data_IF_935978132505
#
_entry.id   IF_935978132505
#
_cell.length_a   1.000
_cell.length_b   1.000
_cell.length_c   1.000
_cell.angle_alpha   90.00
_cell.angle_beta   90.00
_cell.angle_gamma   90.00
#
_symmetry.space_group_name_H-M   'P 1'
#
loop_
_entity.id
_entity.type
_entity.pdbx_description
1 polymer ?
#
# COMPACT_ATOMS: atom_id res chain seq x y z
N UNK A 1 -12.33 57.19 4.47
CA UNK A 1 -12.21 57.73 3.37
C UNK A 1 -10.45 57.80 3.56
N UNK A 2 -9.43 57.71 3.15
CA UNK A 2 -9.39 56.88 1.93
C UNK A 2 -7.89 55.55 2.03
N UNK A 3 -8.21 55.00 1.09
CA UNK A 3 -7.04 54.32 0.98
C UNK A 3 -6.07 54.53 0.08
N UNK A 4 -4.86 54.29 0.22
CA UNK A 4 -3.76 54.83 -1.05
C UNK A 4 -3.13 53.07 -0.71
N UNK A 5 -3.77 52.31 -2.00
CA UNK A 5 -2.94 51.44 -2.80
C UNK A 5 -1.82 52.14 -3.03
N UNK A 6 -0.74 51.18 -3.07
CA UNK A 6 1.09 50.81 -3.82
C UNK A 6 0.89 49.49 -4.48
N UNK A 7 0.88 50.07 -5.90
CA UNK A 7 1.25 48.91 -7.18
C UNK A 7 2.18 48.68 -6.86
N UNK A 8 2.49 47.48 -7.24
CA UNK A 8 3.79 46.81 -7.45
C UNK A 8 3.97 46.59 -8.61
N UNK A 9 4.77 47.05 -9.21
CA UNK A 9 4.98 47.24 -10.79
C UNK A 9 5.25 45.29 -11.54
N UNK A 10 5.25 45.18 -12.64
CA UNK A 10 5.16 44.24 -13.06
C UNK A 10 6.40 44.00 -13.67
N UNK A 11 6.82 42.46 -13.82
CA UNK A 11 7.77 42.01 -15.02
C UNK A 11 9.54 41.48 -13.96
N UNK A 12 9.27 40.01 -13.84
CA UNK A 12 9.85 39.34 -14.33
C UNK A 12 9.47 38.23 -15.09
N UNK A 13 10.21 38.24 -16.19
CA UNK A 13 10.02 37.73 -17.67
C UNK A 13 10.73 36.24 -17.60
N UNK A 14 9.83 35.13 -16.49
CA UNK A 14 10.90 33.80 -17.11
C UNK A 14 9.57 32.84 -17.71
N UNK A 15 9.83 32.44 -18.24
CA UNK A 15 8.61 31.45 -19.10
C UNK A 15 7.66 30.88 -18.65
N UNK A 16 6.47 31.05 -18.72
CA UNK A 16 5.57 30.40 -17.85
C UNK A 16 6.17 28.41 -18.26
N UNK A 17 6.03 27.92 -17.18
CA UNK A 17 6.35 26.70 -17.55
C UNK A 17 5.57 25.92 -18.77
N UNK A 18 5.82 25.45 -19.83
CA UNK A 18 5.40 24.37 -21.12
C UNK A 18 3.69 23.54 -19.73
N UNK A 19 2.74 23.87 -19.99
CA UNK A 19 1.54 23.18 -19.52
C UNK A 19 1.64 21.81 -19.09
N UNK A 20 1.96 21.64 -18.23
CA UNK A 20 2.92 20.21 -18.16
C UNK A 20 1.50 19.23 -18.47
N UNK A 21 0.14 19.55 -18.60
CA UNK A 21 -1.15 19.12 -18.42
C UNK A 21 -1.11 18.64 -20.49
N UNK A 22 -0.27 19.51 -21.02
CA UNK A 22 -0.49 18.44 -22.35
C UNK A 22 0.73 17.78 -22.45
N UNK A 23 1.58 17.16 -22.19
CA UNK A 23 1.95 16.45 -22.17
C UNK A 23 2.08 15.06 -21.65
N UNK A 24 1.08 15.06 -20.29
CA UNK A 24 0.16 13.97 -19.75
C UNK A 24 -0.64 13.70 -20.52
N UNK A 25 -1.50 14.52 -21.45
CA UNK A 25 -2.77 14.12 -22.47
C UNK A 25 -1.86 13.26 -23.52
N UNK A 26 -0.65 13.46 -23.65
CA UNK A 26 0.16 12.95 -24.96
C UNK A 26 0.25 11.71 -24.48
N UNK A 27 1.05 11.37 -23.43
CA UNK A 27 1.33 10.21 -22.77
C UNK A 27 -0.11 9.15 -22.23
N UNK A 28 -1.17 9.70 -22.35
CA UNK A 28 -2.57 9.09 -21.87
C UNK A 28 -3.43 8.63 -23.29
N UNK A 29 -2.36 9.38 -24.40
CA UNK A 29 -2.98 8.73 -25.56
C UNK A 29 -2.00 8.08 -26.21
N UNK A 30 -1.09 7.56 -25.59
CA UNK A 30 -0.14 7.01 -26.27
C UNK A 30 0.70 6.99 -27.44
N UNK A 31 0.78 8.39 -27.34
CA UNK A 31 1.75 8.61 -28.68
C UNK A 31 3.09 9.32 -28.78
N UNK A 32 3.23 9.03 -27.01
CA UNK A 32 4.87 8.88 -26.59
C UNK A 32 5.26 7.58 -26.44
N UNK A 33 6.52 7.45 -27.25
CA UNK A 33 7.55 5.88 -26.67
C UNK A 33 7.61 6.03 -24.85
N UNK A 34 7.32 4.70 -25.02
CA UNK A 34 7.41 4.32 -23.55
C UNK A 34 9.17 5.14 -22.52
N UNK A 35 9.74 4.41 -23.58
CA UNK A 35 11.60 4.88 -23.17
C UNK A 35 11.43 6.79 -22.92
N UNK A 36 10.83 7.51 -23.47
CA UNK A 36 10.14 8.80 -23.56
C UNK A 36 9.70 9.05 -21.90
N UNK A 37 8.46 8.39 -22.09
CA UNK A 37 7.51 8.63 -20.73
C UNK A 37 8.58 8.15 -19.74
N UNK A 38 9.16 7.07 -19.54
CA UNK A 38 9.76 6.64 -18.72
C UNK A 38 11.07 7.53 -18.30
N UNK A 39 11.49 7.89 -18.94
CA UNK A 39 12.42 9.60 -18.84
C UNK A 39 11.75 10.69 -18.54
N UNK A 40 10.67 10.79 -18.72
CA UNK A 40 9.82 12.44 -17.88
C UNK A 40 9.58 11.38 -16.43
N UNK A 41 9.22 10.33 -16.23
CA UNK A 41 8.68 9.92 -15.01
C UNK A 41 9.95 10.10 -13.83
N UNK A 42 11.49 9.46 -14.34
CA UNK A 42 12.29 9.65 -13.60
C UNK A 42 12.54 11.18 -13.41
N UNK A 43 12.34 11.81 -14.02
CA UNK A 43 12.83 13.08 -14.08
C UNK A 43 12.06 13.79 -13.20
N UNK A 44 10.89 13.39 -12.93
CA UNK A 44 9.61 13.89 -11.76
C UNK A 44 10.24 12.93 -10.64
N UNK A 45 10.31 11.91 -10.54
CA UNK A 45 11.27 11.22 -9.53
C UNK A 45 12.44 12.00 -9.08
N UNK A 46 13.73 12.44 -10.04
CA UNK A 46 14.54 12.92 -9.16
C UNK A 46 14.38 14.74 -8.32
N UNK A 47 12.87 15.30 -9.28
CA UNK A 47 12.30 16.28 -8.61
C UNK A 47 11.39 16.30 -7.17
N UNK A 48 10.71 15.29 -6.92
CA UNK A 48 10.44 14.78 -6.06
C UNK A 48 11.65 14.77 -4.81
N UNK A 49 12.76 14.25 -5.23
CA UNK A 49 13.83 14.10 -3.77
C UNK A 49 13.98 15.44 -3.28
N UNK A 50 14.01 16.33 -4.61
CA UNK A 50 14.63 17.63 -3.94
C UNK A 50 13.90 18.58 -3.31
N UNK A 51 12.13 18.44 -3.70
CA UNK A 51 11.38 18.74 -2.67
C UNK A 51 10.79 18.30 -1.82
N UNK A 52 11.46 17.24 -1.71
CA UNK A 52 11.26 16.58 -0.45
C UNK A 52 11.86 16.87 0.27
N UNK A 53 13.63 17.83 -0.18
CA UNK A 53 14.34 17.63 0.50
C UNK A 53 15.49 16.27 1.64
N UNK A 54 15.48 15.96 0.30
CA UNK A 54 15.89 14.26 0.86
C UNK A 54 17.27 14.17 1.18
N UNK A 55 18.30 15.47 0.98
CA UNK A 55 19.50 15.94 1.27
C UNK A 55 19.67 16.45 1.92
N UNK A 56 18.72 17.02 3.01
CA UNK A 56 18.83 17.81 3.99
C UNK A 56 17.57 17.16 5.20
N UNK A 57 19.09 17.20 6.06
CA UNK A 57 18.61 16.59 7.31
C UNK A 57 17.79 17.48 8.51
N UNK A 58 17.91 18.42 8.40
CA UNK A 58 17.48 19.15 9.07
C UNK A 58 15.62 19.54 8.61
N UNK A 59 15.48 19.88 7.45
CA UNK A 59 14.57 19.99 6.86
C UNK A 59 13.54 19.18 7.02
N UNK A 60 14.41 17.36 6.51
CA UNK A 60 13.21 16.14 6.47
C UNK A 60 12.78 15.62 7.89
N UNK A 61 13.41 15.78 8.63
CA UNK A 61 12.91 15.89 10.37
C UNK A 61 12.10 16.91 10.66
N UNK A 62 11.90 17.97 10.27
CA UNK A 62 10.99 19.36 10.78
C UNK A 62 9.78 18.79 9.76
N UNK A 63 9.78 18.51 8.78
CA UNK A 63 8.71 17.52 7.63
C UNK A 63 8.14 16.43 8.30
N UNK A 64 9.31 15.55 8.70
CA UNK A 64 8.51 14.38 9.33
C UNK A 64 7.55 14.76 10.58
N UNK A 65 8.22 15.71 11.41
CA UNK A 65 7.27 16.20 13.05
C UNK A 65 6.11 16.71 12.36
N UNK A 66 5.93 17.23 11.39
CA UNK A 66 4.90 18.25 11.06
C UNK A 66 3.78 17.23 10.32
N UNK A 67 3.78 16.13 9.23
CA UNK A 67 3.65 14.87 9.31
C UNK A 67 3.04 13.90 10.36
N UNK A 68 3.98 13.65 11.62
CA UNK A 68 3.55 12.99 12.74
C UNK A 68 2.34 13.94 13.74
N UNK A 69 2.26 14.89 14.13
CA UNK A 69 1.39 15.28 14.31
C UNK A 69 -0.17 15.65 13.53
N UNK A 70 0.13 15.77 11.72
CA UNK A 70 -0.84 15.70 11.25
C UNK A 70 -1.32 14.36 11.65
N UNK A 71 -0.81 13.21 11.40
CA UNK A 71 -1.24 11.55 11.72
C UNK A 71 -2.07 11.40 13.01
N UNK A 72 -1.21 12.18 13.53
CA UNK A 72 -1.88 11.58 14.98
C UNK A 72 -3.22 12.45 15.54
N UNK A 73 -3.54 13.65 14.69
CA UNK A 73 -5.21 14.05 14.74
C UNK A 73 -6.07 13.57 13.34
N UNK A 74 -5.34 13.14 12.55
CA UNK A 74 -6.51 12.37 11.69
C UNK A 74 -7.10 11.37 12.13
N UNK A 75 -8.33 11.01 10.96
CA UNK A 75 -9.00 9.82 11.19
C UNK A 75 -8.21 8.85 10.96
N UNK A 76 -8.58 7.45 11.65
CA UNK A 76 -7.59 6.24 10.80
C UNK A 76 -7.56 6.08 8.96
N UNK A 77 -8.44 6.44 8.01
CA UNK A 77 -8.19 6.79 7.05
C UNK A 77 -9.51 7.67 6.92
N UNK A 78 -9.14 8.60 5.29
CA UNK A 78 -9.69 9.54 4.76
C UNK A 78 -10.11 9.29 3.21
N UNK A 79 -10.79 9.33 2.67
CA UNK A 79 -11.39 9.08 1.20
C UNK A 79 -11.39 7.82 0.65
N UNK A 80 -12.42 6.76 1.96
CA UNK A 80 -12.22 5.43 1.96
C UNK A 80 -13.49 4.85 0.33
N UNK A 81 -14.03 5.80 -0.15
CA UNK A 81 -14.73 5.62 -0.92
C UNK A 81 -14.11 6.12 -2.53
N UNK A 82 -13.62 7.02 -2.19
CA UNK A 82 -13.04 7.16 -3.71
C UNK A 82 -11.53 6.54 -4.34
N UNK A 83 -10.76 5.82 -2.69
CA UNK A 83 -10.16 4.78 -3.24
C UNK A 83 -10.57 3.50 -3.59
N UNK A 84 -12.15 3.26 -3.33
CA UNK A 84 -12.36 2.36 -3.62
C UNK A 84 -12.86 2.40 -5.15
N UNK A 85 -13.43 3.41 -5.56
CA UNK A 85 -13.75 3.94 -6.70
C UNK A 85 -12.74 3.66 -7.73
N UNK A 86 -11.81 3.89 -7.64
CA UNK A 86 -10.69 4.17 -8.02
C UNK A 86 -9.47 3.00 -8.61
N UNK A 87 -9.70 1.98 -7.65
CA UNK A 87 -9.16 1.03 -8.14
C UNK A 87 -9.89 -0.70 -7.76
N UNK A 88 -10.91 -1.10 -7.98
CA UNK A 88 -12.07 -1.68 -7.58
C UNK A 88 -13.30 -1.59 -8.39
N UNK A 89 -13.55 -0.59 -9.22
CA UNK A 89 -14.45 -0.89 -9.71
C UNK A 89 -13.97 -2.28 -11.11
N UNK A 90 -12.99 -2.44 -11.74
CA UNK A 90 -12.44 -3.40 -12.49
C UNK A 90 -12.93 -4.76 -12.12
N UNK A 91 -13.92 -5.49 -12.82
CA UNK A 91 -14.03 -6.83 -12.63
C UNK A 91 -12.43 -7.89 -11.88
N UNK A 92 -12.73 -8.86 -11.25
CA UNK A 92 -11.57 -9.40 -10.64
C UNK A 92 -11.03 -10.40 -12.11
N UNK A 93 -11.71 -10.50 -13.40
CA UNK A 93 -11.11 -11.11 -14.28
C UNK A 93 -10.50 -10.59 -15.02
N UNK A 94 -10.42 -8.59 -15.07
CA UNK A 94 -9.40 -7.85 -15.61
C UNK A 94 -7.80 -8.58 -14.85
N UNK A 95 -7.87 -8.18 -13.38
CA UNK A 95 -6.48 -8.83 -12.57
C UNK A 95 -6.19 -9.72 -12.74
N UNK A 96 -7.01 -11.34 -13.33
CA UNK A 96 -6.47 -12.73 -13.74
C UNK A 96 -5.82 -13.05 -14.99
N UNK A 97 -6.29 -11.34 -15.89
CA UNK A 97 -6.01 -11.34 -17.50
C UNK A 97 -4.16 -10.70 -17.41
N UNK A 98 -3.44 -10.67 -16.19
CA UNK A 98 -1.97 -9.88 -16.44
C UNK A 98 -1.29 -10.12 -15.28
N UNK A 99 -2.09 -10.16 -13.31
CA UNK A 99 -1.51 -10.52 -12.81
C UNK A 99 -0.93 -12.48 -12.58
N UNK A 100 -0.42 -12.64 -11.67
CA UNK A 100 0.60 -13.92 -11.22
C UNK A 100 -0.67 -14.86 -10.79
N UNK A 101 -0.64 -15.75 -10.66
CA UNK A 101 -1.50 -16.87 -10.58
C UNK A 101 -2.32 -16.74 -9.52
N UNK A 102 -1.45 -16.51 -8.40
CA UNK A 102 -1.91 -15.96 -7.06
C UNK A 102 -2.95 -14.60 -6.91
N UNK A 103 -2.88 -13.61 -7.84
CA UNK A 103 -3.39 -12.69 -7.67
C UNK A 103 -2.72 -11.58 -6.97
N UNK A 104 -1.58 -11.76 -6.68
CA UNK A 104 -0.87 -10.66 -5.43
C UNK A 104 -0.37 -9.41 -6.28
N UNK A 105 -1.76 -8.28 -5.80
CA UNK A 105 -1.54 -7.08 -6.26
C UNK A 105 -0.73 -6.13 -5.17
N UNK A 106 0.76 -6.62 -5.19
CA UNK A 106 1.29 -6.51 -4.24
C UNK A 106 3.01 -6.65 -4.65
N UNK A 107 4.06 -6.58 -4.14
CA UNK A 107 5.64 -6.28 -4.38
C UNK A 107 5.79 -8.03 -4.08
N UNK A 108 6.17 -8.65 -5.38
CA UNK A 108 6.76 -9.88 -5.22
C UNK A 108 8.12 -10.05 -4.78
N UNK A 109 8.35 -11.34 -4.75
CA UNK A 109 9.86 -11.55 -4.22
C UNK A 109 10.71 -12.44 -5.03
N UNK A 110 11.96 -11.44 -5.61
CA UNK A 110 12.70 -12.08 -6.81
C UNK A 110 14.66 -12.78 -5.93
N UNK A 111 14.41 -13.46 -5.01
CA UNK A 111 15.93 -13.25 -4.47
C UNK A 111 16.96 -13.99 -5.44
N UNK A 112 16.73 -14.95 -6.13
CA UNK A 112 17.97 -15.04 -7.34
C UNK A 112 17.79 -14.12 -8.50
N UNK A 113 17.29 -13.55 -8.87
CA UNK A 113 16.35 -12.71 -9.72
C UNK A 113 15.83 -13.22 -10.93
N UNK A 114 15.92 -15.18 -10.98
CA UNK A 114 15.47 -15.77 -12.55
C UNK A 114 14.12 -16.20 -11.99
N UNK A 115 13.38 -15.87 -10.80
CA UNK A 115 12.01 -16.07 -10.84
C UNK A 115 11.47 -15.64 -11.64
N UNK A 116 10.16 -16.36 -12.84
CA UNK A 116 8.74 -15.88 -12.87
C UNK A 116 8.27 -14.85 -12.07
N UNK A 117 7.03 -14.01 -13.21
CA UNK A 117 5.82 -14.05 -11.96
C UNK A 117 5.09 -14.66 -10.75
N UNK A 118 4.83 -16.11 -11.32
CA UNK A 118 4.18 -16.85 -10.16
C UNK A 118 5.11 -17.56 -9.49
N UNK A 119 6.32 -17.52 -9.50
CA UNK A 119 7.54 -17.85 -8.57
C UNK A 119 7.34 -16.64 -7.35
N UNK A 120 7.63 -15.67 -7.91
CA UNK A 120 8.06 -14.13 -6.96
C UNK A 120 6.43 -14.01 -6.14
N UNK A 121 5.25 -14.28 -6.31
CA UNK A 121 4.08 -14.44 -5.65
C UNK A 121 4.52 -15.41 -4.83
N UNK A 122 4.59 -16.63 -5.07
CA UNK A 122 5.32 -17.85 -3.47
C UNK A 122 5.99 -17.34 -2.89
N UNK A 123 7.36 -16.64 -3.34
CA UNK A 123 8.51 -16.82 -2.42
C UNK A 123 7.95 -15.17 -1.87
N UNK A 124 7.41 -14.29 -2.35
CA UNK A 124 6.99 -13.29 -0.71
C UNK A 124 5.82 -13.75 -0.13
N UNK A 125 4.79 -14.46 -0.61
CA UNK A 125 3.99 -15.21 0.29
C UNK A 125 4.39 -16.23 1.49
N UNK A 126 5.73 -16.91 1.28
CA UNK A 126 6.63 -17.75 2.07
C UNK A 126 7.42 -16.96 2.69
N UNK A 127 8.20 -15.65 2.30
CA UNK A 127 8.05 -14.84 3.80
C UNK A 127 7.78 -14.02 4.50
N UNK A 128 6.73 -14.04 4.17
CA UNK A 128 4.91 -13.80 5.22
C UNK A 128 5.03 -15.00 6.14
N UNK A 129 4.69 -15.87 5.82
CA UNK A 129 4.93 -17.21 6.54
C UNK A 129 5.99 -17.13 7.90
N UNK A 130 7.29 -17.38 7.31
CA UNK A 130 8.11 -17.35 7.76
C UNK A 130 8.32 -15.69 9.02
N UNK A 131 8.33 -14.86 8.55
CA UNK A 131 8.33 -13.34 9.19
C UNK A 131 7.60 -13.11 10.48
N UNK A 132 6.01 -13.72 9.73
CA UNK A 132 4.91 -13.21 10.76
C UNK A 132 5.09 -14.85 11.67
N UNK A 133 5.93 -15.94 11.72
CA UNK A 133 5.41 -17.18 12.45
C UNK A 133 4.30 -17.94 12.25
N UNK A 134 4.14 -18.06 10.91
CA UNK A 134 2.85 -18.72 10.53
C UNK A 134 2.77 -20.65 11.12
N UNK A 135 1.70 -20.45 11.61
CA UNK A 135 1.41 -22.08 11.73
C UNK A 135 -0.12 -22.54 11.54
N UNK A 136 0.17 -23.98 11.09
CA UNK A 136 -0.75 -24.64 10.78
C UNK A 136 -1.94 -24.52 12.44
N UNK A 137 -2.99 -24.46 12.90
CA UNK A 137 -4.07 -24.51 13.84
C UNK A 137 -4.32 -23.14 14.18
N UNK A 138 -3.12 -22.03 13.70
CA UNK A 138 -3.63 -20.33 13.98
C UNK A 138 -4.79 -20.05 13.13
N UNK A 139 -5.53 -19.34 14.16
CA UNK A 139 -6.73 -17.70 13.87
C UNK A 139 -5.93 -16.80 12.89
N UNK A 140 -5.87 -16.99 11.93
CA UNK A 140 -5.41 -15.88 11.15
C UNK A 140 -6.40 -14.88 10.25
N UNK A 141 -5.60 -13.66 10.34
CA UNK A 141 -6.44 -12.29 10.17
C UNK A 141 -5.77 -11.57 8.70
N UNK A 142 -6.64 -11.59 7.72
CA UNK A 142 -6.16 -11.04 6.58
C UNK A 142 -6.65 -9.41 6.12
N UNK A 143 -6.05 -8.62 6.61
CA UNK A 143 -6.29 -7.57 6.63
C UNK A 143 -5.98 -6.45 5.56
N UNK A 144 -7.03 -6.35 4.57
CA UNK A 144 -7.13 -6.12 3.78
C UNK A 144 -6.90 -6.62 3.12
N UNK A 145 -7.81 -7.89 1.97
CA UNK A 145 -7.49 -9.35 1.72
C UNK A 145 -7.27 -8.81 0.06
N UNK A 146 -7.65 -7.54 -0.59
CA UNK A 146 -7.75 -7.54 -2.33
C UNK A 146 -8.32 -8.61 -2.77
N UNK A 147 -7.72 -9.36 -3.62
CA UNK A 147 -8.20 -10.47 -4.48
C UNK A 147 -7.70 -12.27 -3.81
N UNK A 148 -7.38 -12.01 -2.39
CA UNK A 148 -7.54 -12.74 -1.53
C UNK A 148 -6.05 -13.94 -2.13
N UNK A 149 -5.52 -13.12 -2.90
CA UNK A 149 -4.13 -13.88 -2.72
C UNK A 149 -3.53 -14.32 -1.65
N UNK A 150 -3.26 -13.53 0.13
CA UNK A 150 -2.93 -14.04 0.87
C UNK A 150 -3.78 -15.29 1.61
N UNK A 151 -5.24 -14.16 2.12
CA UNK A 151 -6.10 -15.27 2.25
C UNK A 151 -6.69 -17.02 2.04
N UNK A 152 -6.15 -16.96 0.45
CA UNK A 152 -6.24 -18.14 -0.18
C UNK A 152 -5.43 -19.00 -0.13
N UNK A 153 -4.02 -18.51 -0.11
CA UNK A 153 -2.86 -19.30 -0.12
C UNK A 153 -2.95 -19.69 1.74
N UNK A 154 -3.03 -18.81 2.86
CA UNK A 154 -2.99 -19.32 3.70
C UNK A 154 -3.87 -20.41 3.79
N UNK A 155 -5.25 -20.44 3.72
CA UNK A 155 -6.10 -21.33 3.78
C UNK A 155 -5.87 -22.69 2.87
N UNK A 156 -5.28 -22.68 1.76
CA UNK A 156 -4.70 -23.92 1.36
C UNK A 156 -3.67 -24.69 2.03
N UNK A 157 -2.75 -23.59 2.61
CA UNK A 157 -1.34 -24.05 3.18
C UNK A 157 -1.42 -24.71 4.84
N UNK A 158 -2.14 -24.18 5.40
CA UNK A 158 -2.55 -24.47 6.48
C UNK A 158 -3.63 -25.24 6.85
N UNK A 159 -4.20 -26.42 6.66
CA UNK A 159 -5.60 -26.42 6.91
C UNK A 159 -6.23 -27.06 7.96
N UNK A 160 -5.52 -26.37 9.13
CA UNK A 160 -6.00 -26.80 10.51
C UNK A 160 -6.42 -25.28 10.93
N UNK A 161 -5.95 -24.30 10.00
CA UNK A 161 -5.56 -22.84 10.41
C UNK A 161 -7.07 -22.12 10.41
N UNK A 162 -7.53 -21.35 10.96
CA UNK A 162 -8.82 -20.42 10.81
C UNK A 162 -8.42 -19.10 10.22
N UNK A 163 -8.95 -18.92 8.64
CA UNK A 163 -8.56 -17.76 8.28
C UNK A 163 -9.52 -16.94 7.85
N UNK A 164 -9.62 -15.37 8.51
CA UNK A 164 -10.30 -14.46 8.14
C UNK A 164 -9.85 -13.43 7.23
N UNK A 165 -10.22 -13.00 6.40
CA UNK A 165 -10.10 -11.99 5.62
C UNK A 165 -11.28 -11.01 5.28
N UNK A 166 -10.52 -9.73 5.67
CA UNK A 166 -11.48 -8.83 5.01
C UNK A 166 -11.02 -7.89 4.59
N UNK A 167 -12.23 -7.38 3.49
CA UNK A 167 -12.04 -6.60 2.36
C UNK A 167 -13.59 -5.30 2.76
N UNK A 168 -13.19 -4.29 2.14
CA UNK A 168 -14.46 -3.10 2.07
C UNK A 168 -15.31 -3.50 1.06
N UNK A 169 -14.81 -4.25 -0.16
CA UNK A 169 -15.76 -4.60 -1.48
C UNK A 169 -16.01 -5.58 -1.00
N UNK A 170 -17.29 -5.97 -1.84
CA UNK A 170 -18.36 -6.76 -2.16
C UNK A 170 -17.89 -7.87 -3.13
N UNK A 171 -16.94 -7.13 -4.20
CA UNK A 171 -17.02 -8.06 -5.79
C UNK A 171 -15.35 -9.40 -4.99
N UNK A 172 -14.71 -7.84 -4.18
CA UNK A 172 -13.36 -9.30 -4.00
C UNK A 172 -14.33 -10.08 -3.11
N UNK A 173 -15.20 -10.10 -2.15
CA UNK A 173 -15.62 -11.37 -1.17
C UNK A 173 -15.82 -11.99 -2.08
N UNK A 174 -17.28 -11.91 -2.88
CA UNK A 174 -17.89 -12.50 -3.90
C UNK A 174 -16.64 -13.67 -5.14
N UNK A 175 -15.60 -13.05 -5.23
CA UNK A 175 -14.36 -13.70 -5.83
C UNK A 175 -13.94 -14.75 -5.23
N UNK A 176 -13.09 -14.20 -3.94
CA UNK A 176 -12.57 -14.90 -2.87
C UNK A 176 -13.63 -16.16 -2.29
N UNK A 177 -14.79 -15.79 -2.35
CA UNK A 177 -15.79 -17.38 -2.06
C UNK A 177 -15.86 -18.10 -3.21
N UNK A 178 -15.71 -17.49 -3.97
CA UNK A 178 -15.80 -18.44 -5.31
C UNK A 178 -14.66 -19.34 -5.71
N UNK A 179 -13.70 -18.41 -5.44
CA UNK A 179 -12.05 -19.37 -5.63
C UNK A 179 -11.71 -20.33 -4.54
N UNK A 180 -12.48 -19.92 -3.48
CA UNK A 180 -12.39 -20.76 -1.81
C UNK A 180 -13.08 -22.04 -2.38
N UNK A 181 -14.58 -22.18 -2.65
CA UNK A 181 -15.46 -23.11 -3.03
C UNK A 181 -14.89 -24.22 -4.49
N UNK A 182 -14.17 -23.32 -5.10
CA UNK A 182 -13.60 -24.51 -6.30
C UNK A 182 -12.43 -25.23 -5.76
N UNK A 183 -11.89 -24.18 -4.97
CA UNK A 183 -10.69 -25.31 -4.54
C UNK A 183 -10.67 -25.95 -3.05
N UNK A 184 -12.34 -26.63 -2.81
CA UNK A 184 -12.46 -26.84 -1.45
C UNK A 184 -12.24 -26.46 0.02
N UNK A 185 -11.56 -25.31 -0.10
CA UNK A 185 -11.32 -24.32 1.03
C UNK A 185 -12.14 -23.96 1.78
N UNK A 186 -12.55 -25.11 3.33
CA UNK A 186 -13.63 -24.89 3.91
C UNK A 186 -13.52 -23.93 5.15
N UNK A 187 -11.96 -23.35 5.57
CA UNK A 187 -11.38 -23.04 6.54
C UNK A 187 -11.44 -21.56 6.60
N UNK A 188 -11.96 -20.76 5.67
CA UNK A 188 -11.68 -19.20 4.99
C UNK A 188 -12.89 -18.79 5.53
N UNK A 189 -13.57 -17.77 6.24
CA UNK A 189 -13.97 -16.75 6.34
C UNK A 189 -13.68 -15.13 5.45
N UNK A 190 -14.68 -14.99 4.55
CA UNK A 190 -14.50 -13.41 4.30
C UNK A 190 -15.57 -12.88 4.66
N UNK A 191 -15.40 -11.23 4.96
CA UNK A 191 -16.17 -10.41 5.67
C UNK A 191 -15.93 -9.20 4.79
N UNK A 192 -16.82 -8.70 4.61
CA UNK A 192 -17.21 -7.45 3.88
C UNK A 192 -17.46 -5.95 5.41
N UNK A 193 -16.47 -5.14 5.08
CA UNK A 193 -16.36 -4.14 6.31
C UNK A 193 -15.24 -3.06 6.10
N UNK A 194 -15.71 -2.08 6.34
CA UNK A 194 -14.60 -0.50 6.72
C UNK A 194 -13.85 -0.85 7.75
N UNK A 195 -12.62 -0.92 7.67
CA UNK A 195 -11.39 -1.34 8.69
C UNK A 195 -12.22 0.29 10.13
N UNK A 196 -12.25 1.40 9.66
CA UNK A 196 -12.59 2.42 10.42
C UNK A 196 -13.72 1.90 11.22
N UNK A 197 -15.11 1.45 10.99
CA UNK A 197 -15.67 1.13 11.79
C UNK A 197 -16.08 -0.02 12.15
N UNK A 198 -15.60 -0.72 11.04
CA UNK A 198 -16.03 -2.03 11.68
C UNK A 198 -15.32 -3.32 12.61
N UNK A 199 -15.77 -3.82 13.42
CA UNK A 199 -15.36 -4.40 14.94
C UNK A 199 -15.35 -5.72 14.65
N UNK A 200 -14.68 -6.47 15.20
CA UNK A 200 -14.82 -8.04 15.37
C UNK A 200 -15.41 -8.14 16.49
N UNK A 201 -16.91 -8.87 17.08
CA UNK A 201 -17.35 -8.99 18.32
C UNK A 201 -16.55 -9.66 19.11
N UNK A 202 -16.63 -9.03 20.44
CA UNK A 202 -16.43 -10.00 21.74
C UNK A 202 -17.00 -11.22 22.15
N UNK A 203 -17.19 -12.53 20.94
CA UNK A 203 -18.19 -14.03 21.32
C UNK A 203 -17.66 -14.45 22.18
N UNK A 204 -17.50 -14.03 23.59
CA UNK A 204 -17.19 -14.96 24.56
C UNK A 204 -15.96 -15.90 24.63
N UNK A 205 -15.90 -16.63 24.63
CA UNK A 205 -14.81 -17.88 24.23
C UNK A 205 -13.92 -17.88 23.00
N UNK A 206 -14.35 -17.03 21.96
CA UNK A 206 -13.55 -16.84 20.72
C UNK A 206 -12.83 -16.13 20.49
N UNK A 207 -11.39 -16.70 20.76
CA UNK A 207 -10.01 -16.69 20.79
C UNK A 207 -9.65 -15.72 20.20
N UNK A 208 -9.28 -14.31 20.34
CA UNK A 208 -8.27 -13.50 19.77
C UNK A 208 -7.73 -14.46 18.66
N UNK A 209 -7.29 -13.38 17.46
CA UNK A 209 -6.26 -13.89 16.37
C UNK A 209 -5.21 -13.82 16.79
N UNK A 210 -4.54 -15.02 16.79
CA UNK A 210 -2.74 -15.20 16.86
C UNK A 210 -2.00 -14.98 15.86
N UNK A 211 -2.55 -14.47 14.72
CA UNK A 211 -1.86 -13.93 13.64
C UNK A 211 -2.97 -12.76 13.56
N UNK A 212 -2.54 -11.75 12.47
CA UNK A 212 -2.91 -10.56 11.55
C UNK A 212 -2.27 -10.17 10.77
N UNK A 213 -1.90 -10.70 9.30
CA UNK A 213 -1.33 -9.48 8.30
C UNK A 213 -1.82 -8.46 7.34
N UNK A 214 -1.57 -7.43 7.27
CA UNK A 214 -1.36 -7.09 6.57
C UNK A 214 -0.72 -6.52 5.19
N UNK A 215 -1.32 -6.51 3.83
CA UNK A 215 -0.56 -6.13 2.84
C UNK A 215 -1.01 -5.17 2.05
N UNK A 216 0.12 -4.05 2.07
CA UNK A 216 -0.13 -2.92 0.95
C UNK A 216 -1.98 -2.42 1.38
N UNK A 217 -2.37 -1.88 2.84
CA UNK A 217 -3.16 -1.46 3.51
C UNK A 217 -2.82 -0.26 4.10
N UNK A 218 -1.95 -0.29 5.07
CA UNK A 218 -1.47 1.03 5.44
C UNK A 218 -1.00 1.87 4.96
N UNK A 219 -0.57 2.24 3.60
CA UNK A 219 -0.34 3.50 3.12
C UNK A 219 -2.00 4.31 2.59
N UNK A 220 -3.06 3.27 2.89
CA UNK A 220 -3.82 4.06 2.84
C UNK A 220 -4.93 4.96 4.21
N UNK A 221 -3.90 4.54 5.09
CA UNK A 221 -4.29 4.91 6.46
C UNK A 221 -3.60 6.32 6.83
N UNK A 222 -3.90 6.82 8.06
CA UNK A 222 -3.47 8.52 8.47
C UNK A 222 -3.31 8.24 9.78
N UNK A 223 -4.06 8.16 10.76
CA UNK A 223 -3.91 7.59 12.36
C UNK A 223 -3.50 6.59 12.54
N UNK A 224 -2.15 5.95 12.52
CA UNK A 224 -1.62 4.83 12.61
C UNK A 224 -1.86 4.42 14.25
N UNK A 225 -1.74 5.53 15.64
CA UNK A 225 -1.87 5.19 16.88
C UNK A 225 -3.37 4.72 16.62
N UNK A 226 -4.32 5.53 16.38
CA UNK A 226 -5.52 4.61 16.82
C UNK A 226 -6.17 3.02 15.97
N UNK A 227 -5.14 2.64 14.74
CA UNK A 227 -5.60 1.80 13.74
C UNK A 227 -4.48 0.62 14.92
N UNK A 228 -3.33 0.91 15.36
CA UNK A 228 -2.65 0.22 15.97
C UNK A 228 -3.47 -0.32 17.27
N UNK A 229 -4.03 0.44 18.12
CA UNK A 229 -4.64 0.39 19.05
C UNK A 229 -6.30 -0.48 18.78
N UNK A 230 -6.46 -0.16 17.98
CA UNK A 230 -7.81 -1.18 17.35
C UNK A 230 -7.23 -2.67 16.60
N UNK A 231 -6.18 -2.88 16.47
CA UNK A 231 -5.63 -4.00 16.01
C UNK A 231 -5.17 -4.89 17.44
N UNK A 232 -4.50 -4.12 17.94
CA UNK A 232 -4.45 -4.77 19.14
C UNK A 232 -5.03 -5.66 20.66
N UNK A 233 -6.17 -4.60 20.08
CA UNK A 233 -7.80 -5.40 20.64
C UNK A 233 -7.66 -6.81 20.12
N UNK A 234 -7.98 -6.66 18.97
CA UNK A 234 -8.24 -7.89 18.42
C UNK A 234 -7.05 -9.32 18.61
N UNK A 235 -6.23 -8.88 18.59
CA UNK A 235 -4.71 -9.72 18.94
C UNK A 235 -4.90 -10.84 20.39
N UNK A 236 -4.69 -12.03 20.15
CA UNK A 236 -4.27 -12.73 21.34
C UNK A 236 -3.47 -12.38 22.11
N UNK A 237 -3.01 -12.58 23.44
CA UNK A 237 -1.79 -12.08 24.92
C UNK A 237 -0.50 -12.57 23.78
N UNK A 238 -0.09 -13.56 23.41
CA UNK A 238 0.85 -13.49 22.71
C UNK A 238 1.11 -13.66 21.00
N UNK A 239 -0.58 -12.64 20.31
CA UNK A 239 -0.67 -12.51 18.98
C UNK A 239 0.32 -11.77 18.21
N UNK A 240 0.76 -11.48 16.84
CA UNK A 240 1.23 -10.53 16.48
C UNK A 240 0.73 -10.35 14.75
N UNK A 241 1.30 -9.20 14.48
CA UNK A 241 1.03 -8.27 13.87
C UNK A 241 1.84 -8.18 12.65
N UNK A 242 1.63 -8.35 11.42
CA UNK A 242 2.85 -8.72 10.20
C UNK A 242 2.27 -7.50 9.14
N UNK A 243 2.98 -6.47 8.94
CA UNK A 243 2.53 -5.30 8.10
C UNK A 243 3.91 -5.42 6.84
N UNK A 244 3.33 -5.51 5.80
CA UNK A 244 4.00 -5.33 4.62
C UNK A 244 3.30 -4.07 3.53
N UNK A 245 4.52 -2.35 3.89
CA UNK A 245 3.89 -1.77 3.48
C UNK A 245 5.46 -1.26 2.59
N UNK A 246 4.98 -0.41 1.32
CA UNK A 246 6.08 0.10 0.55
C UNK A 246 6.14 1.62 1.36
N UNK A 247 7.17 1.99 0.83
CA UNK A 247 7.96 3.36 1.55
C UNK A 247 9.30 3.67 0.76
N UNK A 248 9.42 4.58 1.22
CA UNK A 248 10.74 5.13 0.92
C UNK A 248 12.22 5.01 2.61
N UNK A 249 13.12 4.90 1.91
CA UNK A 249 13.94 4.49 3.13
C UNK A 249 14.08 5.78 4.29
N UNK A 250 14.26 7.05 4.03
CA UNK A 250 14.33 8.04 5.17
C UNK A 250 12.70 8.90 4.73
N UNK A 251 12.41 9.30 3.80
CA UNK A 251 11.41 10.58 3.72
C UNK A 251 10.29 9.87 4.21
N UNK A 252 8.56 10.69 4.86
CA UNK A 252 7.74 10.50 4.61
C UNK A 252 6.86 11.62 4.23
N UNK A 253 5.68 11.22 3.66
CA UNK A 253 4.61 12.64 2.96
C UNK A 253 3.67 11.73 2.46
N UNK A 254 2.92 12.58 2.53
CA UNK A 254 1.40 12.58 2.08
C UNK A 254 1.40 12.28 0.36
N UNK A 255 0.31 11.39 -0.36
CA UNK A 255 0.31 11.55 -1.84
C UNK A 255 -0.80 12.71 -2.12
N UNK A 256 -0.39 14.24 -2.10
CA UNK A 256 -1.10 15.44 -1.86
C UNK A 256 -0.87 16.12 -3.37
N UNK A 257 -2.33 16.28 -4.42
CA UNK A 257 -2.42 16.79 -5.31
C UNK A 257 -2.19 18.27 -5.49
N UNK A 258 -0.84 18.86 -5.16
CA UNK A 258 -0.33 20.25 -4.72
C UNK A 258 -0.71 20.96 -6.32
N UNK A 259 -0.38 20.11 -7.54
CA UNK A 259 -0.84 21.29 -8.65
C UNK A 259 -1.33 19.39 -9.68
N UNK A 260 -1.38 20.73 -10.86
CA UNK A 260 -1.92 19.09 -12.22
C UNK A 260 -1.23 18.58 -12.61
N UNK A 261 -0.16 18.10 -12.09
CA UNK A 261 0.89 17.25 -12.81
C UNK A 261 1.11 16.40 -11.62
N UNK A 262 0.43 16.27 -10.51
CA UNK A 262 0.39 15.06 -9.86
C UNK A 262 -0.45 13.85 -10.39
N UNK A 263 -0.63 13.64 -11.43
CA UNK A 263 -1.26 12.47 -12.16
C UNK A 263 -1.12 11.28 -11.11
N UNK A 264 -0.35 10.79 -10.63
CA UNK A 264 -0.38 9.53 -9.83
C UNK A 264 -1.06 9.73 -9.01
N UNK A 265 -1.32 10.87 -8.02
CA UNK A 265 -2.17 10.71 -6.53
C UNK A 265 -3.68 10.72 -7.53
N UNK A 266 -3.91 11.69 -8.65
CA UNK A 266 -5.15 11.69 -9.05
C UNK A 266 -6.28 10.77 -9.18
N UNK A 267 -5.16 9.96 -9.74
CA UNK A 267 -5.69 8.65 -10.49
C UNK A 267 -5.89 7.16 -9.69
N UNK A 268 -4.85 6.85 -8.83
CA UNK A 268 -4.36 6.16 -8.30
C UNK A 268 -4.05 6.18 -6.81
N UNK A 269 -3.76 7.22 -6.29
CA UNK A 269 -2.81 7.16 -4.99
C UNK A 269 -4.00 8.61 -4.00
N UNK A 270 -5.25 8.75 -4.20
CA UNK A 270 -5.84 9.96 -4.12
C UNK A 270 -6.04 9.75 -1.99
N UNK A 271 -5.85 10.75 -1.34
CA UNK A 271 -5.59 10.33 0.29
C UNK A 271 -4.00 9.70 0.99
N UNK A 272 -3.58 8.91 -0.41
CA UNK A 272 -2.48 7.67 0.49
C UNK A 272 -1.39 8.64 1.07
N UNK A 273 -0.49 7.86 1.75
CA UNK A 273 0.94 8.01 2.48
C UNK A 273 1.92 7.35 1.95
N UNK A 274 3.28 8.26 1.28
CA UNK A 274 4.11 7.66 1.18
C UNK A 274 5.18 7.67 2.88
N UNK A 275 5.15 6.36 3.22
CA UNK A 275 5.44 6.08 4.77
C UNK A 275 7.02 6.25 4.22
N UNK A 276 7.62 6.45 5.64
CA UNK A 276 9.39 5.66 5.72
C UNK A 276 9.33 4.70 6.44
N UNK A 277 10.20 4.01 6.35
CA UNK A 277 11.12 2.99 6.85
C UNK A 277 10.31 3.17 8.07
N UNK A 278 10.70 4.17 8.94
CA UNK A 278 10.92 4.28 10.18
C UNK A 278 9.50 4.94 10.49
N UNK A 279 8.27 5.07 9.59
CA UNK A 279 7.52 5.51 10.28
C UNK A 279 6.51 5.34 11.01
N UNK A 280 6.45 4.23 11.02
CA UNK A 280 5.67 3.39 12.25
C UNK A 280 5.97 2.94 13.63
N UNK A 281 7.71 2.84 13.54
CA UNK A 281 8.36 2.75 15.09
C UNK A 281 7.74 4.52 15.81
N UNK A 282 7.20 5.42 15.20
CA UNK A 282 6.71 6.52 16.14
C UNK A 282 5.51 6.20 16.55
N UNK A 283 4.60 5.23 16.31
CA UNK A 283 3.56 4.42 16.49
C UNK A 283 3.66 3.15 17.51
N UNK A 284 3.75 3.44 18.71
CA UNK A 284 3.82 2.18 19.46
C UNK A 284 3.72 2.67 20.91
N UNK A 285 2.35 2.85 21.44
CA UNK A 285 1.61 2.63 22.61
C UNK A 285 1.14 1.67 22.79
N UNK A 286 0.18 0.49 21.84
CA UNK A 286 0.02 -0.29 22.40
C UNK A 286 0.72 -1.69 21.61
N UNK A 287 1.01 -1.56 20.38
CA UNK A 287 1.88 -2.41 19.51
C UNK A 287 3.21 -2.30 19.67
N UNK A 288 4.54 -2.77 19.57
CA UNK A 288 5.51 -2.38 19.62
C UNK A 288 6.55 -3.36 18.42
N UNK A 289 7.68 -3.03 17.83
CA UNK A 289 7.74 -3.69 17.05
C UNK A 289 9.23 -4.15 17.31
N UNK A 290 8.99 -5.88 16.99
CA UNK A 290 10.47 -6.44 17.41
C UNK A 290 11.16 -6.55 16.31
N UNK A 291 10.70 -6.68 15.33
CA UNK A 291 11.65 -6.56 13.89
C UNK A 291 10.99 -6.21 12.75
N UNK A 292 12.05 -5.70 11.90
CA UNK A 292 11.96 -5.22 10.84
C UNK A 292 12.71 -5.75 9.99
N UNK A 293 12.49 -5.84 8.70
CA UNK A 293 13.35 -5.74 7.41
C UNK A 293 12.85 -4.81 6.26
N UNK A 294 13.99 -4.82 5.63
CA UNK A 294 14.15 -3.70 4.13
C UNK A 294 13.78 -5.09 2.86
N UNK A 295 13.28 -4.66 2.02
CA UNK A 295 13.06 -5.17 0.35
C UNK A 295 13.29 -4.49 -0.43
N UNK A 296 14.37 -4.68 -0.39
CA UNK A 296 14.61 -3.63 -2.23
C UNK A 296 13.69 -3.88 -3.18
N UNK A 297 13.75 -2.08 -3.64
CA UNK A 297 12.83 -1.97 -4.77
C UNK A 297 12.44 -2.33 -6.03
N UNK A 298 13.88 -2.86 -6.45
CA UNK A 298 14.14 -3.65 -7.54
C UNK A 298 13.16 -4.93 -7.89
N UNK A 299 13.09 -5.56 -6.35
CA UNK A 299 11.98 -6.54 -6.20
C UNK A 299 10.15 -6.26 -6.80
N UNK A 300 10.02 -4.84 -6.33
CA UNK A 300 8.67 -4.19 -6.84
C UNK A 300 8.97 -3.77 -7.83
N UNK A 301 9.87 -3.22 -8.47
CA UNK A 301 10.22 -2.52 -10.22
C UNK A 301 9.98 -3.70 -10.97
N UNK A 302 10.48 -4.70 -10.72
CA UNK A 302 10.06 -6.09 -11.99
C UNK A 302 8.80 -6.57 -11.77
N UNK A 303 8.41 -6.51 -10.71
CA UNK A 303 6.70 -7.35 -10.42
C UNK A 303 5.93 -6.28 -11.54
N UNK A 304 6.42 -4.93 -11.25
CA UNK A 304 5.30 -4.00 -11.92
C UNK A 304 6.18 -4.07 -14.27
N UNK A 305 6.78 -4.58 -14.16
CA UNK A 305 7.19 -4.68 -15.51
C UNK A 305 6.70 -5.84 -15.93
N UNK A 306 6.89 -7.30 -15.08
CA UNK A 306 6.09 -8.23 -15.37
C UNK A 306 5.00 -7.89 -15.57
N UNK A 307 3.79 -7.32 -14.65
CA UNK A 307 2.57 -7.03 -15.33
C UNK A 307 2.18 -6.25 -16.26
N UNK A 308 3.16 -4.98 -16.87
CA UNK A 308 3.24 -3.93 -17.63
C UNK A 308 3.40 -4.78 -18.91
N UNK A 309 4.21 -5.79 -18.98
CA UNK A 309 4.31 -6.87 -19.90
C UNK A 309 2.97 -7.97 -20.08
N UNK A 310 2.73 -8.38 -19.24
CA UNK A 310 1.55 -9.22 -19.54
C UNK A 310 0.44 -8.84 -19.78
N UNK A 311 0.01 -7.47 -19.12
CA UNK A 311 -1.05 -6.70 -19.43
C UNK A 311 -1.35 -6.36 -21.27
N UNK A 312 0.00 -5.71 -21.70
CA UNK A 312 -0.13 -6.12 -23.11
C UNK A 312 -0.14 -6.96 -23.99
N UNK A 313 0.56 -8.31 -23.17
CA UNK A 313 -0.22 -9.00 -23.79
C UNK A 313 -1.48 -10.29 -23.92
N UNK A 314 -2.45 -9.59 -22.85
CA UNK A 314 -3.64 -9.50 -22.64
C UNK A 314 -4.34 -8.78 -23.17
N UNK A 315 -4.04 -8.00 -24.08
CA UNK A 315 -4.78 -6.51 -24.40
C UNK A 315 -6.01 -6.61 -25.32
N UNK A 316 -6.10 -8.09 -26.19
CA UNK A 316 -7.20 -8.62 -26.12
C UNK A 316 -8.24 -8.78 -25.43
N UNK A 317 -7.89 -9.14 -24.88
CA UNK A 317 -8.69 -10.21 -23.72
C UNK A 317 -9.25 -8.92 -22.66
N UNK A 318 -8.67 -8.28 -22.44
CA UNK A 318 -8.88 -7.06 -21.40
C UNK A 318 -9.69 -5.69 -22.25
N UNK A 319 -9.58 -5.47 -22.69
CA UNK A 319 -10.16 -4.55 -23.43
C UNK A 319 -11.73 -4.68 -23.58
N UNK A 320 -12.26 -5.34 -23.73
CA UNK A 320 -13.60 -5.57 -23.99
C UNK A 320 -14.50 -5.33 -22.18
N UNK A 321 -13.44 -5.70 -21.75
CA UNK A 321 -14.03 -5.64 -20.16
C UNK A 321 -13.51 -3.68 -19.51
N UNK A 322 -12.54 -3.15 -20.07
CA UNK A 322 -12.19 -2.07 -19.86
C UNK A 322 -13.20 -0.87 -20.78
N UNK A 323 -14.25 -1.75 -22.16
CA UNK A 323 -15.18 -0.84 -22.64
C UNK A 323 -16.58 -1.31 -22.19
N UNK A 324 -16.85 -2.40 -21.25
CA UNK A 324 -18.12 -2.57 -20.73
C UNK A 324 -17.75 -1.65 -19.49
N UNK A 325 -16.80 -1.36 -18.58
CA UNK A 325 -16.34 -0.20 -17.35
C UNK A 325 -16.67 0.92 -17.72
N UNK A 326 -15.50 1.27 -18.72
CA UNK A 326 -15.31 2.90 -18.98
C UNK A 326 -16.04 3.46 -20.43
N UNK A 327 -16.86 2.56 -21.30
CA UNK A 327 -17.44 2.84 -22.70
C UNK A 327 -15.82 3.31 -23.68
N UNK A 328 -16.54 4.78 -23.87
CA UNK A 328 -15.45 5.21 -24.98
C UNK A 328 -13.87 5.97 -24.46
N UNK A 329 -13.62 5.22 -23.45
CA UNK A 329 -12.69 6.01 -22.60
C UNK A 329 -11.80 4.73 -22.35
N UNK A 330 -11.98 3.57 -23.08
CA UNK A 330 -11.48 2.27 -22.58
C UNK A 330 -10.19 2.08 -23.09
N UNK A 331 -9.69 2.81 -24.11
CA UNK A 331 -8.19 2.85 -24.51
C UNK A 331 -7.76 3.58 -23.78
N UNK A 332 -8.30 4.82 -23.15
CA UNK A 332 -7.39 5.87 -22.92
C UNK A 332 -7.25 5.24 -21.23
N UNK A 333 -8.02 4.46 -20.87
CA UNK A 333 -7.60 3.70 -19.27
C UNK A 333 -6.87 2.39 -19.53
N UNK A 334 -6.84 1.66 -20.34
CA UNK A 334 -5.84 0.79 -20.73
C UNK A 334 -4.27 1.49 -20.77
N UNK A 335 -4.33 2.87 -21.09
CA UNK A 335 -2.84 3.61 -21.39
C UNK A 335 -2.77 3.87 -19.97
N UNK A 336 -3.40 4.45 -18.81
CA UNK A 336 -3.33 4.89 -17.61
C UNK A 336 -3.16 3.73 -16.90
N UNK A 337 -3.18 2.85 -17.08
CA UNK A 337 -2.61 1.51 -16.37
C UNK A 337 -1.61 1.00 -16.80
N UNK A 338 -0.83 1.42 -17.82
CA UNK A 338 0.32 0.88 -18.34
C UNK A 338 0.98 1.88 -17.84
N UNK A 339 0.90 3.57 -17.90
CA UNK A 339 1.42 4.07 -17.13
C UNK A 339 1.56 4.16 -16.04
N UNK A 340 0.79 3.50 -15.16
CA UNK A 340 0.63 3.02 -13.58
C UNK A 340 2.03 2.13 -13.70
N UNK A 341 1.97 0.67 -14.02
CA UNK A 341 2.68 0.01 -14.00
C UNK A 341 4.53 0.63 -14.39
N UNK A 342 4.41 1.38 -15.15
CA UNK A 342 5.89 2.11 -15.64
C UNK A 342 5.90 3.14 -14.36
N UNK A 343 5.26 4.01 -13.76
CA UNK A 343 5.25 4.30 -12.65
C UNK A 343 5.89 3.88 -11.39
N UNK A 344 5.23 2.60 -11.20
CA UNK A 344 5.61 2.08 -10.22
C UNK A 344 6.99 1.50 -10.09
N UNK A 345 7.51 1.14 -11.54
CA UNK A 345 9.08 0.30 -12.41
C UNK A 345 9.57 1.28 -11.87
N UNK A 346 9.50 2.66 -12.63
CA UNK A 346 10.90 3.45 -12.43
C UNK A 346 10.87 4.06 -11.34
N UNK A 347 9.89 4.04 -10.29
CA UNK A 347 9.57 4.65 -8.72
C UNK A 347 10.53 4.13 -8.32
N UNK A 348 10.16 2.43 -7.95
CA UNK A 348 11.12 1.65 -7.24
C UNK A 348 12.12 1.15 -7.65
N UNK A 349 12.41 1.25 -8.74
CA UNK A 349 13.82 0.41 -9.70
C UNK A 349 14.47 1.61 -9.80
N UNK A 350 14.07 3.43 -8.89
CA UNK A 350 15.27 4.45 -8.95
C UNK A 350 16.57 4.03 -8.54
N UNK A 351 17.58 4.76 -8.25
CA UNK A 351 18.74 3.99 -8.16
C UNK A 351 19.05 2.46 -7.52
N UNK A 352 19.00 1.52 -8.88
CA UNK A 352 19.08 0.15 -8.38
C UNK A 352 18.27 0.06 -6.83
N UNK A 353 16.85 0.71 -6.87
CA UNK A 353 15.77 0.31 -5.58
C UNK A 353 16.44 0.58 -4.56
N UNK A 354 17.10 1.24 -4.05
CA UNK A 354 18.08 2.03 -2.76
C UNK A 354 16.93 2.91 -1.93
N UNK A 355 16.40 3.63 -2.89
CA UNK A 355 15.47 4.96 -2.51
C UNK A 355 14.43 4.61 -1.56
N UNK A 356 13.00 3.77 -3.06
CA UNK A 356 11.94 3.16 -2.74
C UNK A 356 12.19 2.02 -2.41
N UNK A 357 10.89 1.44 -1.15
CA UNK A 357 11.28 -0.51 -0.99
C UNK A 357 10.16 -0.76 -0.55
N UNK A 358 10.15 -2.12 0.38
CA UNK A 358 9.44 -1.87 1.01
C UNK A 358 9.68 -3.03 2.08
N UNK A 359 9.18 -2.15 3.32
CA UNK A 359 9.16 -2.43 4.89
C UNK A 359 8.31 -3.31 4.93
N UNK A 360 9.03 -4.52 5.80
CA UNK A 360 8.09 -5.33 6.55
C UNK A 360 8.39 -5.37 8.23
N UNK A 361 7.50 -5.26 8.85
CA UNK A 361 7.32 -5.27 10.31
C UNK A 361 6.22 -6.15 11.12
N UNK A 362 7.19 -6.54 11.87
CA UNK A 362 7.04 -7.81 13.31
C UNK A 362 6.30 -6.90 14.30
N UNK A 363 5.08 -6.95 14.79
CA UNK A 363 4.70 -6.28 16.11
C UNK A 363 4.07 -7.39 17.02
N UNK A 364 4.69 -7.12 18.53
CA UNK A 364 4.08 -7.66 19.30
C UNK A 364 3.49 -6.96 20.18
N UNK A 365 2.40 -7.43 21.51
CA UNK A 365 1.57 -6.47 22.35
C UNK A 365 2.03 -5.51 23.01
N UNK A 366 2.28 -4.60 23.36
CA UNK A 366 2.89 -3.82 24.61
C UNK A 366 2.54 -4.48 25.74
N UNK A 367 3.86 -4.83 26.59
CA UNK A 367 3.45 -5.59 27.99
C UNK A 367 3.22 -4.12 28.46
N UNK A 368 2.10 -4.33 29.43
CA UNK A 368 1.75 -3.02 30.68
C UNK A 368 3.19 -3.84 31.40
N UNK A 369 4.42 -2.65 31.24
CA UNK A 369 5.06 -2.94 32.44
C UNK A 369 4.92 -1.14 33.04
N UNK A 370 4.10 -1.16 34.19
CA UNK A 370 3.70 -0.30 34.91
C UNK A 370 5.07 -0.68 35.71
N UNK A 371 5.31 0.50 35.76
CA UNK A 371 6.70 0.66 37.18
C UNK A 371 6.73 0.39 38.11
N UNK A 372 6.65 -0.70 38.76
CA UNK A 372 6.68 -1.03 40.08
C UNK A 372 7.00 0.38 40.81
N UNK A 373 6.26 0.89 41.39
CA UNK A 373 6.24 1.69 42.63
C UNK A 373 7.75 1.49 43.41
N UNK A 374 8.66 2.18 42.77
CA UNK A 374 9.95 2.26 44.59
C UNK A 374 9.47 2.16 45.74
N UNK A 375 8.82 1.58 46.31
CA UNK A 375 8.46 1.60 47.86
C UNK A 375 9.76 2.12 48.59
N UNK A 376 9.84 3.59 48.65
CA UNK A 376 11.14 3.61 49.46
C UNK A 376 10.68 3.61 50.89
N UNK A 377 11.41 2.02 51.16
CA UNK A 377 11.89 1.69 52.27
C UNK A 377 13.05 2.84 52.92
N UNK A 378 12.17 3.54 54.01
CA UNK A 378 12.77 4.78 54.84
C UNK A 378 13.87 3.88 55.74
N UNK A 379 15.26 4.39 55.62
CA UNK A 379 16.24 3.49 56.78
C UNK A 379 16.46 4.72 57.47
N UNK A 380 15.73 4.79 58.54
CA UNK A 380 15.85 5.38 59.93
C UNK A 380 17.57 5.61 60.32
#
# INVERSE_FOLDING_TARGET
MNASTRQASPLDNSNPPLDESWIIRLCERGWLPDTLVRAGMRAFIRQRLRDEHAGDGERRTQALDTLLADLRTSPIAIETQAANTQHYELPGAFFEAHLGPRLKYSCGYFPSGQETLAQSEIAMLESYAERAQLADGQRILDLGCGWGSLALWLAERYPNARIVALSNSHGQRAFIEARAAQRGLTNLLVTTGNIVDFDFPADGDAVAFDRILSVEMFEHMKNYGLLLEKIARWLADDGKLFVHIFAHRTLAYHFSSRDSSDWMSRYFFTGGTMPSAALLLNFQDDLCVTRQWWVNGSHYARTADLWLAALDAARARVMPMLQNTYGDDAALWLQRWRMFYMAVSELFGYASGSEWGVAHYLFEKRLNTRPNTLQSKVIS
#
